data_IF_360589180116
#
_entry.id   IF_360589180116
#
_cell.length_a   1.000
_cell.length_b   1.000
_cell.length_c   1.000
_cell.angle_alpha   90.00
_cell.angle_beta   90.00
_cell.angle_gamma   90.00
#
_symmetry.space_group_name_H-M   'P 1'
#
loop_
_entity.id
_entity.type
_entity.pdbx_description
1 polymer ?
#
# COMPACT_ATOMS: atom_id res chain seq x y z
N UNK A 1 -6.92 19.49 -20.67
CA UNK A 1 -6.09 20.31 -21.60
C UNK A 1 -4.54 20.43 -20.93
N UNK A 2 -3.69 20.86 -21.44
CA UNK A 2 -2.42 21.10 -21.23
C UNK A 2 -2.49 22.53 -20.77
N UNK A 3 -1.76 22.92 -19.58
CA UNK A 3 -1.50 24.89 -19.28
C UNK A 3 -0.54 25.38 -20.40
N UNK A 4 -0.66 26.50 -20.44
CA UNK A 4 0.64 27.05 -20.97
C UNK A 4 2.09 26.62 -20.34
N UNK A 5 1.84 26.48 -18.92
CA UNK A 5 3.19 26.21 -18.65
C UNK A 5 3.42 24.83 -18.98
N UNK A 6 2.89 24.20 -19.22
CA UNK A 6 3.47 22.39 -19.08
C UNK A 6 3.79 22.54 -20.49
N UNK A 7 2.91 23.24 -21.33
CA UNK A 7 3.06 23.63 -23.50
C UNK A 7 4.89 24.16 -23.22
N UNK A 8 5.14 24.90 -22.13
CA UNK A 8 6.30 26.25 -22.20
C UNK A 8 7.55 24.29 -22.24
N UNK A 9 7.33 23.78 -20.97
CA UNK A 9 8.16 22.95 -19.87
C UNK A 9 8.42 21.77 -21.35
N UNK A 10 7.52 21.50 -21.91
CA UNK A 10 7.15 19.94 -22.91
C UNK A 10 8.41 21.41 -24.41
N UNK A 11 8.51 22.41 -24.54
CA UNK A 11 9.67 22.71 -25.12
C UNK A 11 11.17 22.99 -24.94
N UNK A 12 11.47 22.28 -23.48
CA UNK A 12 12.64 22.20 -23.02
C UNK A 12 13.13 20.90 -22.58
N UNK A 13 12.35 20.04 -23.43
CA UNK A 13 12.46 18.45 -22.74
C UNK A 13 13.57 18.14 -23.99
N UNK A 14 13.29 18.51 -24.98
CA UNK A 14 13.82 18.02 -26.30
C UNK A 14 12.58 16.59 -27.20
N UNK A 15 13.49 16.17 -28.20
CA UNK A 15 12.96 15.13 -29.04
C UNK A 15 13.50 13.87 -28.71
N UNK A 16 12.33 12.97 -28.01
CA UNK A 16 12.87 11.61 -27.67
C UNK A 16 11.57 10.65 -28.01
N UNK A 17 11.53 9.41 -27.09
CA UNK A 17 10.73 8.68 -27.24
C UNK A 17 8.78 8.77 -26.39
N UNK A 18 8.89 9.87 -26.29
CA UNK A 18 7.37 10.38 -25.85
C UNK A 18 7.05 11.85 -25.86
N UNK A 19 7.82 12.73 -26.79
CA UNK A 19 8.19 13.87 -27.28
C UNK A 19 8.31 14.38 -28.79
N UNK A 20 7.79 14.92 -29.66
CA UNK A 20 8.34 15.05 -30.99
C UNK A 20 7.54 16.41 -31.36
N UNK A 21 8.42 16.95 -32.17
CA UNK A 21 8.09 18.21 -32.88
C UNK A 21 8.12 18.19 -34.09
N UNK A 22 6.92 18.55 -34.83
CA UNK A 22 6.52 18.81 -36.22
C UNK A 22 6.36 20.83 -36.29
N UNK A 23 7.13 20.94 -37.41
CA UNK A 23 6.86 22.67 -37.82
C UNK A 23 5.78 22.82 -38.43
N UNK A 24 5.38 21.66 -39.41
CA UNK A 24 4.16 21.77 -40.12
C UNK A 24 3.26 21.14 -39.81
N UNK A 25 1.30 21.16 -40.05
CA UNK A 25 0.40 20.62 -39.91
C UNK A 25 0.39 19.40 -40.80
N UNK A 26 0.16 17.92 -40.01
CA UNK A 26 -0.20 17.16 -41.16
C UNK A 26 -1.34 17.34 -41.94
N UNK A 27 -0.81 17.32 -43.63
CA UNK A 27 -2.06 16.93 -44.38
C UNK A 27 -2.97 15.96 -44.32
N UNK A 28 -4.25 16.48 -44.05
CA UNK A 28 -5.26 15.70 -43.68
C UNK A 28 -6.73 16.34 -44.75
N UNK A 29 -7.35 17.42 -44.80
CA UNK A 29 -8.88 17.57 -45.85
C UNK A 29 -8.30 16.73 -47.25
N UNK A 30 -7.42 17.15 -47.97
CA UNK A 30 -7.50 17.27 -49.42
C UNK A 30 -6.23 16.51 -49.51
N UNK A 31 -5.84 15.71 -48.52
CA UNK A 31 -4.29 14.81 -48.76
C UNK A 31 -4.68 13.47 -49.25
N UNK A 32 -3.64 12.39 -50.16
CA UNK A 32 -3.46 11.40 -50.41
C UNK A 32 -3.42 10.82 -48.90
N UNK A 33 -3.81 9.66 -49.38
CA UNK A 33 -4.13 8.44 -48.48
C UNK A 33 -2.66 7.94 -47.75
N UNK A 34 -1.58 8.36 -49.04
CA UNK A 34 -0.23 8.55 -48.75
C UNK A 34 0.77 9.29 -48.10
N UNK A 35 -0.01 10.96 -48.21
CA UNK A 35 0.06 11.79 -47.01
C UNK A 35 -0.70 12.00 -45.46
N UNK A 36 -2.20 11.12 -45.45
CA UNK A 36 -2.32 10.79 -44.72
C UNK A 36 -2.13 9.57 -43.47
N UNK A 37 -1.35 9.01 -44.41
CA UNK A 37 -0.63 7.69 -43.43
C UNK A 37 0.84 8.50 -42.85
N UNK A 38 1.42 9.59 -43.00
CA UNK A 38 2.69 9.96 -41.96
C UNK A 38 1.73 10.09 -40.19
N UNK A 39 0.76 10.60 -40.09
CA UNK A 39 0.12 11.35 -39.45
C UNK A 39 -0.33 9.56 -38.26
N UNK A 40 -0.97 8.86 -39.35
CA UNK A 40 -1.30 7.58 -38.85
C UNK A 40 0.04 6.49 -37.97
N UNK A 41 0.96 7.16 -39.01
CA UNK A 41 2.47 6.21 -38.32
C UNK A 41 2.77 6.69 -37.09
N UNK A 42 2.77 8.33 -36.98
CA UNK A 42 3.50 8.98 -35.76
C UNK A 42 2.78 8.55 -34.48
N UNK A 43 0.83 8.76 -35.02
CA UNK A 43 0.18 8.10 -33.12
C UNK A 43 0.73 7.12 -33.13
N UNK A 44 0.79 5.57 -34.31
CA UNK A 44 1.16 4.35 -33.81
C UNK A 44 2.00 4.08 -33.72
N UNK A 45 3.49 5.04 -33.46
CA UNK A 45 4.87 4.83 -33.08
C UNK A 45 4.34 5.20 -32.28
N UNK A 46 4.40 6.33 -31.33
CA UNK A 46 3.96 6.64 -29.96
C UNK A 46 3.51 6.40 -28.92
N UNK A 47 2.27 5.34 -29.54
CA UNK A 47 1.34 4.67 -28.71
C UNK A 47 1.75 3.56 -28.30
N UNK A 48 2.98 2.89 -28.98
CA UNK A 48 3.65 1.71 -28.99
C UNK A 48 5.10 2.03 -28.20
N UNK A 49 5.06 2.74 -28.32
CA UNK A 49 6.43 3.60 -27.71
C UNK A 49 6.82 3.08 -25.96
N UNK A 50 7.86 2.75 -25.79
CA UNK A 50 8.01 2.14 -24.75
C UNK A 50 8.36 3.67 -23.19
N UNK A 51 7.23 3.65 -22.53
CA UNK A 51 7.26 5.05 -21.73
C UNK A 51 6.44 4.89 -20.65
N UNK A 52 6.83 5.97 -19.40
CA UNK A 52 6.17 6.02 -18.50
C UNK A 52 4.72 7.02 -17.98
N UNK A 53 5.21 8.14 -18.59
CA UNK A 53 3.85 8.85 -18.83
C UNK A 53 3.08 8.88 -20.47
N UNK A 54 2.43 10.13 -20.20
CA UNK A 54 1.89 10.72 -21.48
C UNK A 54 2.81 11.12 -22.40
N UNK A 55 2.64 10.30 -23.69
CA UNK A 55 3.03 11.30 -25.51
C UNK A 55 2.93 12.03 -25.95
N UNK A 56 3.55 13.11 -25.99
CA UNK A 56 3.05 14.54 -26.86
C UNK A 56 3.52 14.49 -28.44
N UNK A 57 2.79 14.64 -29.34
CA UNK A 57 2.85 15.60 -30.50
C UNK A 57 2.90 17.00 -30.63
N UNK A 58 3.69 18.03 -30.78
CA UNK A 58 3.63 19.17 -30.60
C UNK A 58 3.97 19.53 -32.05
N UNK A 59 2.62 20.29 -32.72
CA UNK A 59 2.35 20.83 -34.12
C UNK A 59 2.96 22.28 -33.95
N UNK A 60 3.74 22.64 -34.73
CA UNK A 60 3.92 24.13 -35.00
C UNK A 60 5.07 24.01 -34.42
N UNK A 61 6.24 23.77 -34.02
CA UNK A 61 7.04 23.48 -33.05
C UNK A 61 8.76 22.96 -33.87
N UNK A 62 9.47 23.86 -33.87
CA UNK A 62 10.61 23.32 -34.72
C UNK A 62 11.89 23.07 -33.61
N UNK A 63 12.41 21.79 -33.99
CA UNK A 63 13.45 21.72 -32.78
C UNK A 63 14.32 22.45 -33.12
N UNK A 64 15.54 23.07 -31.69
CA UNK A 64 15.93 24.24 -31.96
C UNK A 64 17.20 24.16 -31.20
N UNK A 65 17.45 22.94 -30.64
CA UNK A 65 19.04 22.01 -29.74
C UNK A 65 20.47 23.12 -29.81
N UNK A 66 20.67 23.79 -28.98
CA UNK A 66 20.46 22.92 -27.70
C UNK A 66 19.71 24.09 -26.96
N UNK A 67 18.66 24.98 -27.44
CA UNK A 67 17.63 25.58 -27.54
C UNK A 67 16.35 24.99 -26.82
N UNK A 68 15.65 25.54 -26.38
CA UNK A 68 13.77 25.25 -26.47
C UNK A 68 13.20 25.12 -28.18
N UNK A 69 12.16 24.33 -28.27
CA UNK A 69 12.05 24.73 -29.58
C UNK A 69 11.26 25.58 -29.99
N UNK A 70 11.24 26.14 -30.91
CA UNK A 70 11.22 27.30 -31.75
C UNK A 70 9.24 27.30 -31.82
N UNK A 71 8.59 28.23 -31.32
CA UNK A 71 7.49 28.47 -31.99
C UNK A 71 6.95 28.88 -33.34
N UNK A 72 7.20 28.39 -34.30
CA UNK A 72 6.46 28.52 -35.42
C UNK A 72 5.25 28.69 -35.68
N UNK A 73 4.34 28.40 -35.56
CA UNK A 73 2.79 28.08 -35.71
C UNK A 73 2.58 26.98 -36.83
N UNK A 74 1.56 26.84 -37.55
CA UNK A 74 0.78 26.46 -38.49
C UNK A 74 -0.51 27.71 -38.54
N UNK A 75 -0.84 27.45 -40.05
CA UNK A 75 -2.16 28.53 -40.36
C UNK A 75 -3.44 28.22 -39.78
N UNK A 76 -3.59 29.14 -39.67
CA UNK A 76 -5.35 29.10 -38.79
C UNK A 76 -6.36 28.08 -39.89
N UNK A 77 -5.81 28.87 -40.93
CA UNK A 77 -6.59 27.69 -42.27
C UNK A 77 -6.21 26.57 -42.16
N UNK A 78 -7.60 25.54 -42.90
CA UNK A 78 -7.27 23.92 -42.26
C UNK A 78 -6.88 23.61 -40.97
N UNK A 79 -7.71 23.99 -39.73
CA UNK A 79 -7.97 23.50 -38.77
C UNK A 79 -8.90 22.39 -38.78
N UNK A 80 -8.37 21.69 -37.84
CA UNK A 80 -9.13 19.80 -37.88
C UNK A 80 -9.38 19.72 -37.04
N UNK A 81 -10.80 18.64 -36.66
CA UNK A 81 -11.84 18.57 -35.17
C UNK A 81 -10.78 17.30 -35.24
N UNK A 82 -10.89 17.53 -33.92
CA UNK A 82 -10.47 15.95 -33.23
C UNK A 82 -11.34 15.02 -33.19
N UNK A 83 -12.53 15.36 -33.38
CA UNK A 83 -13.41 13.92 -33.77
C UNK A 83 -13.20 13.44 -34.94
N UNK A 84 -12.81 14.45 -36.24
CA UNK A 84 -12.28 14.01 -37.38
C UNK A 84 -11.02 12.53 -37.17
N UNK A 85 -10.27 13.38 -36.59
CA UNK A 85 -8.77 12.35 -36.59
C UNK A 85 -9.52 11.51 -35.92
N UNK A 86 -9.59 11.29 -34.37
CA UNK A 86 -10.52 9.82 -33.55
C UNK A 86 -11.22 9.04 -34.57
N UNK A 87 -11.80 9.74 -35.57
CA UNK A 87 -12.60 8.63 -36.81
C UNK A 87 -11.85 8.20 -37.47
N UNK A 88 -11.04 9.16 -38.29
CA UNK A 88 -9.84 8.67 -39.03
C UNK A 88 -8.79 7.59 -38.57
N UNK A 89 -8.30 7.74 -37.37
CA UNK A 89 -7.42 6.66 -36.65
C UNK A 89 -7.80 5.49 -36.24
N UNK A 90 -9.07 5.51 -35.45
CA UNK A 90 -10.11 4.43 -35.05
C UNK A 90 -10.43 3.54 -35.97
N UNK A 91 -10.53 4.20 -36.99
CA UNK A 91 -11.28 3.44 -38.24
C UNK A 91 -10.03 2.00 -39.27
N UNK A 92 -9.06 2.29 -38.47
CA UNK A 92 -7.79 1.83 -39.26
C UNK A 92 -7.71 0.58 -38.28
N UNK A 93 -7.99 0.96 -37.10
CA UNK A 93 -7.18 0.09 -36.22
C UNK A 93 -8.13 -1.13 -35.68
N UNK A 94 -7.38 -2.18 -35.21
CA UNK A 94 -8.23 -3.49 -34.64
C UNK A 94 -8.53 -3.19 -32.76
N UNK A 95 -7.90 -2.49 -32.90
CA UNK A 95 -8.30 -2.06 -30.76
C UNK A 95 -8.07 -0.23 -30.87
N UNK A 96 -9.45 0.41 -30.04
CA UNK A 96 -9.55 1.21 -29.92
C UNK A 96 -8.02 2.03 -29.18
N UNK A 97 -7.63 3.14 -30.04
CA UNK A 97 -6.66 4.20 -29.60
C UNK A 97 -7.21 5.13 -28.70
N UNK A 98 -6.64 5.14 -27.58
CA UNK A 98 -7.00 6.30 -26.89
C UNK A 98 -6.08 7.62 -27.05
N UNK A 99 -6.72 8.80 -27.75
CA UNK A 99 -5.62 10.36 -27.70
C UNK A 99 -6.92 11.04 -28.01
N UNK A 100 -6.06 12.64 -27.34
CA UNK A 100 -6.70 13.67 -28.24
C UNK A 100 -5.63 14.81 -28.91
N UNK A 101 -6.76 15.43 -29.70
CA UNK A 101 -5.77 16.24 -30.68
C UNK A 101 -6.51 17.63 -29.64
N UNK A 102 -5.73 19.26 -29.83
CA UNK A 102 -6.29 20.40 -29.72
C UNK A 102 -5.69 20.82 -30.46
N UNK A 103 -6.34 22.40 -30.90
CA UNK A 103 -5.41 23.14 -31.16
C UNK A 103 -5.80 25.07 -30.63
N UNK A 104 -4.65 25.58 -30.15
CA UNK A 104 -4.54 26.64 -29.36
C UNK A 104 -3.87 27.43 -30.00
N UNK A 105 -4.19 28.72 -29.69
CA UNK A 105 -2.95 29.86 -29.50
C UNK A 105 -2.06 29.79 -28.10
N UNK A 106 -0.80 29.78 -28.71
CA UNK A 106 0.39 29.59 -27.94
C UNK A 106 1.16 30.87 -28.40
N UNK A 107 2.16 31.82 -27.78
CA UNK A 107 2.72 32.33 -27.94
C UNK A 107 2.37 33.49 -29.10
N UNK A 108 1.23 34.00 -29.59
CA UNK A 108 0.81 34.50 -30.37
C UNK A 108 0.45 33.64 -31.37
N UNK A 109 1.13 32.55 -31.90
CA UNK A 109 0.67 31.28 -32.91
C UNK A 109 -0.31 30.54 -32.60
N UNK A 110 -0.72 30.15 -33.48
CA UNK A 110 -1.78 28.69 -33.56
C UNK A 110 -0.87 27.55 -33.61
N UNK A 111 -0.97 26.31 -32.58
CA UNK A 111 0.10 25.52 -32.50
C UNK A 111 -1.16 24.23 -32.38
N UNK A 112 -0.98 22.95 -32.22
CA UNK A 112 -1.63 21.68 -32.20
C UNK A 112 -1.30 20.88 -31.02
N UNK A 113 -1.49 19.96 -30.41
CA UNK A 113 -1.17 18.79 -29.48
C UNK A 113 -2.12 17.79 -29.77
N UNK A 114 -0.67 16.90 -29.98
CA UNK A 114 -1.80 15.78 -30.03
C UNK A 114 -1.76 14.88 -28.60
N UNK A 115 -2.20 14.41 -27.82
CA UNK A 115 -1.78 13.76 -26.57
C UNK A 115 -2.13 12.09 -26.61
N UNK A 116 -1.09 11.36 -26.29
CA UNK A 116 -1.56 10.03 -25.85
C UNK A 116 -0.86 9.48 -25.04
N UNK A 117 -2.15 9.12 -24.06
CA UNK A 117 -2.10 8.46 -23.07
C UNK A 117 -1.36 7.02 -22.78
N UNK A 118 -0.67 6.49 -21.67
CA UNK A 118 -0.01 5.35 -21.41
C UNK A 118 -0.90 4.15 -21.62
N UNK A 119 -1.08 3.41 -22.71
CA UNK A 119 -2.37 2.71 -22.36
C UNK A 119 -2.02 0.94 -22.84
N UNK A 120 -2.67 -0.51 -22.88
CA UNK A 120 -2.92 -1.50 -23.91
C UNK A 120 -2.13 -1.46 -24.92
N UNK A 121 -1.00 -2.05 -25.33
CA UNK A 121 -0.12 -2.00 -26.97
C UNK A 121 0.19 -3.93 -26.95
N UNK A 122 0.46 -4.02 -28.20
CA UNK A 122 0.01 -3.25 -29.77
C UNK A 122 -0.99 -3.46 -30.46
N UNK A 123 -0.91 -1.84 -30.53
CA UNK A 123 -1.47 -1.36 -31.73
C UNK A 123 -1.01 -1.09 -33.27
N UNK A 124 -1.55 -1.91 -34.41
CA UNK A 124 -1.47 -2.17 -35.73
C UNK A 124 -2.75 -2.01 -36.31
N UNK A 125 -2.33 -2.21 -37.53
CA UNK A 125 -3.22 -1.57 -38.79
C UNK A 125 -4.14 -2.92 -39.12
N UNK A 126 -5.78 -2.76 -39.15
CA UNK A 126 -6.39 -3.98 -39.89
C UNK A 126 -6.28 -4.30 -41.02
N UNK A 127 -6.04 -3.39 -41.87
CA UNK A 127 -5.97 -3.24 -43.34
C UNK A 127 -5.05 -2.65 -43.84
N UNK A 128 -4.17 -2.60 -44.95
CA UNK A 128 -2.99 -1.54 -45.22
C UNK A 128 -3.70 0.04 -45.63
N UNK A 129 -2.67 0.63 -45.53
CA UNK A 129 -3.15 2.00 -45.38
C UNK A 129 -2.36 3.20 -45.93
N UNK A 130 -2.82 3.59 -47.12
CA UNK A 130 -1.27 4.64 -48.07
C UNK A 130 -0.26 3.16 -47.83
N UNK A 131 1.18 4.24 -47.45
CA UNK A 131 2.29 3.31 -47.35
C UNK A 131 2.63 2.52 -46.01
N UNK A 132 1.60 2.58 -45.46
CA UNK A 132 1.72 1.57 -44.47
C UNK A 132 1.15 0.08 -44.30
N UNK A 133 1.72 -1.28 -44.29
CA UNK A 133 1.27 -2.19 -44.19
C UNK A 133 0.42 -2.92 -43.31
N UNK A 134 -0.77 -3.69 -43.71
CA UNK A 134 -1.35 -4.42 -42.53
C UNK A 134 -0.78 -5.34 -41.53
N UNK A 135 -0.80 -5.16 -40.03
CA UNK A 135 -0.27 -6.09 -39.08
C UNK A 135 1.30 -5.42 -38.75
N UNK A 136 1.70 -4.66 -39.36
CA UNK A 136 2.76 -3.78 -38.98
C UNK A 136 2.98 -2.78 -37.64
N UNK A 137 3.62 -3.40 -36.40
CA UNK A 137 3.91 -2.53 -35.41
C UNK A 137 4.66 -1.14 -35.28
N UNK A 138 4.60 -0.02 -35.48
CA UNK A 138 5.59 0.63 -35.23
C UNK A 138 6.00 0.73 -33.96
N UNK A 139 6.69 1.48 -33.46
CA UNK A 139 7.30 2.17 -32.44
C UNK A 139 8.70 3.25 -32.68
N UNK A 140 8.11 4.00 -31.66
CA UNK A 140 9.07 5.44 -31.45
C UNK A 140 10.68 4.74 -30.54
N UNK A 141 11.79 4.90 -31.33
CA UNK A 141 12.71 4.46 -30.78
C UNK A 141 13.58 6.01 -30.82
N UNK A 142 13.73 6.62 -29.15
CA UNK A 142 14.23 8.51 -29.65
C UNK A 142 13.44 9.50 -30.33
N UNK A 143 14.18 9.95 -31.11
CA UNK A 143 13.75 10.49 -32.32
C UNK A 143 13.50 9.79 -33.65
N UNK A 144 13.41 8.64 -33.47
CA UNK A 144 13.19 7.83 -34.79
C UNK A 144 12.13 6.82 -34.65
N UNK A 145 11.30 6.14 -36.29
CA UNK A 145 9.88 5.81 -35.88
C UNK A 145 10.62 4.42 -36.57
N UNK A 146 10.43 3.11 -36.10
CA UNK A 146 11.08 1.72 -36.87
C UNK A 146 9.90 0.64 -36.06
N UNK A 147 9.79 -0.56 -37.16
CA UNK A 147 9.14 -1.48 -36.94
C UNK A 147 9.60 -2.30 -35.92
N UNK A 148 8.57 -2.94 -35.42
CA UNK A 148 8.56 -3.66 -33.77
C UNK A 148 9.21 -5.21 -34.52
N UNK A 149 10.09 -5.97 -33.97
CA UNK A 149 10.31 -7.23 -34.04
C UNK A 149 9.31 -8.18 -33.69
N UNK A 150 8.99 -9.37 -34.39
CA UNK A 150 7.89 -9.88 -33.57
C UNK A 150 8.05 -10.42 -31.91
N UNK A 151 9.05 -10.17 -31.14
CA UNK A 151 9.65 -10.33 -30.09
C UNK A 151 9.45 -9.32 -29.16
N UNK A 152 9.88 -7.86 -30.12
CA UNK A 152 9.12 -6.67 -29.57
C UNK A 152 7.51 -6.57 -29.24
N UNK A 153 6.46 -7.19 -30.42
CA UNK A 153 5.79 -6.70 -30.23
C UNK A 153 5.15 -8.10 -29.31
N UNK A 154 5.44 -9.46 -29.00
CA UNK A 154 5.14 -10.47 -27.86
C UNK A 154 5.17 -9.60 -26.40
N UNK A 155 6.81 -8.80 -26.41
CA UNK A 155 6.61 -8.31 -25.12
C UNK A 155 5.74 -7.21 -25.10
N UNK A 156 5.26 -6.70 -25.88
CA UNK A 156 4.11 -5.24 -25.70
C UNK A 156 2.75 -5.95 -25.49
N UNK A 157 2.43 -7.32 -25.73
CA UNK A 157 1.07 -8.25 -25.70
C UNK A 157 0.92 -9.07 -24.18
N UNK A 158 2.36 -9.06 -23.58
CA UNK A 158 2.61 -9.41 -22.40
C UNK A 158 2.55 -9.11 -20.88
N UNK A 159 2.55 -7.52 -20.96
CA UNK A 159 2.17 -7.00 -20.32
C UNK A 159 0.50 -6.20 -20.06
N UNK A 160 -0.01 -6.33 -21.26
CA UNK A 160 -1.38 -7.10 -21.35
C UNK A 160 -1.94 -8.26 -21.45
N UNK A 161 -1.29 -9.25 -21.25
CA UNK A 161 -1.97 -10.90 -20.59
C UNK A 161 -3.13 -10.56 -19.67
N UNK A 162 -4.47 -10.85 -20.19
CA UNK A 162 -4.90 -11.29 -19.06
C UNK A 162 -4.66 -12.23 -18.19
N UNK A 163 -3.83 -11.98 -16.93
CA UNK A 163 -3.61 -12.57 -16.32
C UNK A 163 -4.54 -13.69 -15.15
N UNK A 164 -4.48 -15.02 -15.38
CA UNK A 164 -5.94 -15.59 -14.97
C UNK A 164 -6.03 -14.90 -13.07
N UNK A 165 -7.03 -15.23 -12.50
CA UNK A 165 -7.32 -14.15 -11.35
C UNK A 165 -6.42 -14.69 -10.41
N UNK A 166 -5.78 -13.66 -9.85
CA UNK A 166 -4.84 -13.90 -8.70
C UNK A 166 -5.36 -14.95 -7.54
N UNK A 167 -4.93 -16.11 -7.29
CA UNK A 167 -5.32 -17.41 -6.24
C UNK A 167 -4.62 -16.97 -5.31
N UNK A 168 -5.30 -16.88 -4.33
CA UNK A 168 -5.05 -16.50 -2.82
C UNK A 168 -5.28 -17.27 -1.68
N UNK A 169 -4.71 -17.87 -0.86
CA UNK A 169 -5.79 -18.61 0.39
C UNK A 169 -5.01 -17.65 1.12
N UNK A 170 -6.23 -17.16 2.58
CA UNK A 170 -6.10 -16.78 3.58
C UNK A 170 -6.05 -17.30 4.44
N UNK A 171 -5.31 -17.83 5.50
CA UNK A 171 -5.65 -19.02 6.79
C UNK A 171 -5.40 -17.84 7.92
N UNK A 172 -6.44 -17.42 8.92
CA UNK A 172 -6.33 -17.00 10.62
C UNK A 172 -5.95 -18.33 10.81
N UNK A 173 -4.91 -17.73 12.14
CA UNK A 173 -3.91 -18.54 12.78
C UNK A 173 -3.91 -17.95 13.87
N UNK A 174 -4.54 -18.83 15.23
CA UNK A 174 -4.50 -18.51 16.54
C UNK A 174 -3.01 -18.64 16.93
N UNK A 175 -2.96 -19.06 18.55
CA UNK A 175 -2.27 -19.50 19.35
C UNK A 175 -1.77 -20.68 19.16
N UNK A 176 0.13 -20.71 19.04
CA UNK A 176 0.64 -22.15 18.53
C UNK A 176 0.08 -22.52 17.05
N UNK A 177 0.20 -21.77 16.44
CA UNK A 177 -0.31 -21.30 14.57
C UNK A 177 -1.48 -22.45 14.85
N UNK A 178 -1.98 -22.60 15.32
CA UNK A 178 -3.13 -23.43 15.07
C UNK A 178 -4.02 -23.03 13.89
N UNK A 179 -5.20 -23.07 13.73
CA UNK A 179 -6.58 -22.43 13.26
C UNK A 179 -7.30 -21.42 14.30
N UNK A 180 -7.60 -20.23 13.87
CA UNK A 180 -8.16 -19.33 14.48
C UNK A 180 -9.53 -20.34 14.83
N UNK A 181 -10.13 -20.03 16.02
CA UNK A 181 -11.16 -20.35 17.21
C UNK A 181 -12.27 -19.29 16.55
N UNK A 182 -13.33 -20.16 16.61
CA UNK A 182 -14.82 -19.24 16.10
C UNK A 182 -15.11 -18.61 17.56
N UNK A 183 -15.10 -19.21 19.07
CA UNK A 183 -15.70 -18.61 19.81
C UNK A 183 -14.95 -18.68 21.08
N UNK A 184 -14.28 -17.56 21.92
CA UNK A 184 -13.88 -17.39 22.51
C UNK A 184 -14.42 -17.20 23.74
N UNK A 185 -13.78 -17.36 25.21
CA UNK A 185 -14.16 -17.26 26.33
C UNK A 185 -13.29 -16.60 26.83
N UNK A 186 -13.17 -15.06 27.52
CA UNK A 186 -12.79 -13.99 27.73
C UNK A 186 -13.04 -13.29 28.74
N UNK A 187 -12.53 -13.19 29.62
CA UNK A 187 -13.21 -11.66 30.94
C UNK A 187 -12.36 -10.45 30.88
N UNK A 188 -13.33 -9.65 31.01
CA UNK A 188 -13.49 -8.54 30.75
C UNK A 188 -13.84 -7.60 31.79
N UNK A 189 -12.27 -6.73 32.43
CA UNK A 189 -12.15 -6.79 33.79
C UNK A 189 -12.26 -4.65 33.77
N UNK A 190 -13.00 -4.23 35.18
CA UNK A 190 -12.65 -2.74 34.74
C UNK A 190 -12.40 -2.55 36.18
N UNK A 191 -11.37 -1.44 36.77
CA UNK A 191 -11.55 -0.77 38.21
C UNK A 191 -13.04 -0.51 38.87
N UNK A 192 -13.50 -1.11 39.86
CA UNK A 192 -14.74 -0.70 40.44
C UNK A 192 -14.49 0.60 41.06
N UNK A 193 -13.03 1.11 41.73
CA UNK A 193 -12.42 2.35 42.39
C UNK A 193 -10.90 2.52 41.65
N UNK A 194 -10.53 3.93 41.65
CA UNK A 194 -9.06 3.86 41.41
C UNK A 194 -8.35 2.74 42.23
N UNK A 195 -7.15 2.35 41.84
CA UNK A 195 -6.54 1.63 42.36
C UNK A 195 -5.36 2.44 43.35
N UNK A 196 -5.20 2.24 44.71
CA UNK A 196 -4.40 3.43 45.04
C UNK A 196 -2.76 3.05 44.52
N UNK A 197 -1.63 3.86 45.43
CA UNK A 197 -0.30 3.51 45.45
C UNK A 197 0.11 2.54 45.87
N UNK A 198 0.92 1.38 45.21
CA UNK A 198 1.25 0.80 45.47
C UNK A 198 2.05 0.88 46.73
N UNK A 199 2.46 0.44 48.36
CA UNK A 199 3.69 0.65 49.56
C UNK A 199 4.08 -0.41 49.93
N UNK A 200 5.07 -0.43 50.09
CA UNK A 200 4.91 -2.05 51.01
C UNK A 200 5.40 -1.22 52.63
N UNK A 201 4.48 -1.62 53.30
CA UNK A 201 4.57 -1.34 55.08
C UNK A 201 5.91 -0.93 55.28
N UNK A 202 6.76 0.09 56.09
CA UNK A 202 8.05 -0.11 56.64
C UNK A 202 7.63 -0.88 57.98
N UNK A 203 8.63 -2.10 57.87
CA UNK A 203 8.92 -2.90 58.02
C UNK A 203 10.21 -1.87 59.53
N UNK A 204 9.99 -2.23 60.98
CA UNK A 204 10.80 -1.18 61.78
C UNK A 204 12.30 -1.35 61.40
N UNK A 205 12.84 -0.16 61.56
CA UNK A 205 14.27 -0.29 60.78
C UNK A 205 15.26 -1.08 62.10
N UNK A 206 15.87 -2.41 61.59
CA UNK A 206 16.39 -2.97 62.52
C UNK A 206 17.99 -2.72 61.87
N UNK A 207 19.13 -1.98 62.63
CA UNK A 207 20.69 -1.89 62.09
C UNK A 207 21.25 -3.62 61.93
N UNK A 208 20.80 -4.60 62.17
CA UNK A 208 21.57 -5.71 62.07
C UNK A 208 20.97 -6.01 61.46
N UNK A 209 19.97 -6.18 60.70
CA UNK A 209 19.39 -7.05 59.66
C UNK A 209 19.80 -7.13 58.22
N UNK A 210 20.22 -7.82 57.70
CA UNK A 210 20.71 -8.03 56.38
C UNK A 210 19.73 -7.52 55.38
N UNK A 211 18.39 -7.74 55.58
CA UNK A 211 16.98 -7.27 54.72
C UNK A 211 17.11 -5.80 54.76
N UNK A 212 17.77 -5.09 55.53
CA UNK A 212 18.21 -3.53 55.55
C UNK A 212 19.03 -2.58 53.98
N UNK A 213 19.88 -3.47 53.59
CA UNK A 213 20.62 -3.36 52.54
C UNK A 213 19.91 -3.74 51.41
N UNK A 214 19.09 -4.28 51.26
CA UNK A 214 18.19 -4.79 50.29
C UNK A 214 16.92 -3.33 50.26
N UNK A 215 16.67 -2.89 51.25
CA UNK A 215 15.25 -1.70 51.58
C UNK A 215 16.57 -0.84 51.11
N UNK A 216 17.87 -0.16 51.00
CA UNK A 216 17.93 0.88 50.72
C UNK A 216 18.39 0.81 49.02
N UNK A 217 18.76 0.06 48.68
CA UNK A 217 18.27 -0.08 46.88
C UNK A 217 17.58 -0.37 45.83
N UNK A 218 16.48 -0.49 46.64
CA UNK A 218 15.07 -0.74 45.93
C UNK A 218 13.78 0.07 46.18
N UNK A 219 13.13 1.03 45.29
CA UNK A 219 11.91 1.78 45.62
C UNK A 219 10.82 0.87 45.18
N UNK A 220 9.61 1.48 45.27
CA UNK A 220 8.68 0.74 45.30
C UNK A 220 8.18 1.65 43.99
N UNK A 221 7.06 0.67 43.07
CA UNK A 221 6.53 0.95 42.26
C UNK A 221 5.62 1.40 42.53
N UNK A 222 4.72 3.15 42.53
CA UNK A 222 3.64 3.67 42.74
C UNK A 222 2.88 3.12 42.10
N UNK A 223 3.32 3.07 40.53
CA UNK A 223 2.01 2.40 39.91
C UNK A 223 1.57 1.32 39.67
N UNK A 224 2.39 0.32 40.62
CA UNK A 224 2.31 -1.02 40.73
C UNK A 224 1.07 -1.65 40.12
N UNK A 225 0.02 -1.36 41.19
CA UNK A 225 -1.52 -1.92 40.92
C UNK A 225 -2.40 -1.24 39.65
N UNK A 226 -1.85 0.08 39.29
CA UNK A 226 -2.45 0.53 37.79
C UNK A 226 -1.91 -0.53 36.81
N UNK A 227 -0.46 -0.15 36.55
CA UNK A 227 0.34 -1.10 35.62
C UNK A 227 -0.73 -2.88 35.90
N UNK A 228 -0.44 -3.48 37.05
CA UNK A 228 -0.46 -4.80 37.03
C UNK A 228 -2.44 -5.35 36.79
N UNK A 229 -2.65 -3.93 36.85
CA UNK A 229 -4.35 -3.82 36.10
C UNK A 229 -4.21 -3.86 34.93
N UNK A 230 -3.76 -3.09 34.40
CA UNK A 230 -3.80 -2.61 32.70
C UNK A 230 -3.18 -4.35 31.88
N UNK A 231 -1.89 -4.60 32.70
CA UNK A 231 -1.55 -6.20 32.19
C UNK A 231 -2.31 -7.35 32.23
N UNK A 232 -3.00 -6.98 33.01
CA UNK A 232 -4.12 -8.59 33.43
C UNK A 232 -5.23 -8.30 32.30
N UNK A 233 -5.97 -7.13 32.58
CA UNK A 233 -7.39 -6.43 32.18
C UNK A 233 -6.95 -7.14 30.49
N UNK A 234 -5.81 -6.03 29.98
CA UNK A 234 -5.35 -6.92 28.25
C UNK A 234 -5.21 -8.36 28.10
N UNK A 235 -4.87 -9.02 29.10
CA UNK A 235 -4.55 -9.98 28.66
C UNK A 235 -5.69 -10.95 29.15
N UNK A 236 -6.20 -11.01 29.79
CA UNK A 236 -7.62 -11.41 29.75
C UNK A 236 -8.84 -11.45 28.57
N UNK A 237 -8.65 -10.33 28.21
CA UNK A 237 -9.26 -10.35 26.46
C UNK A 237 -8.56 -10.35 25.40
N UNK A 238 -7.45 -11.33 25.47
CA UNK A 238 -6.39 -10.88 24.30
C UNK A 238 -6.52 -12.31 23.65
N UNK A 239 -6.83 -12.07 22.22
CA UNK A 239 -7.12 -12.82 21.21
C UNK A 239 -5.96 -12.37 20.15
N UNK A 240 -5.25 -13.53 20.13
CA UNK A 240 -3.50 -13.63 19.38
C UNK A 240 -4.18 -14.05 17.88
N UNK A 241 -3.91 -13.05 17.38
CA UNK A 241 -4.25 -13.89 15.27
C UNK A 241 -2.57 -13.40 14.90
N UNK A 242 -2.37 -14.73 13.85
CA UNK A 242 -1.39 -14.23 12.92
C UNK A 242 -2.15 -14.72 11.66
N UNK A 243 -1.92 -13.85 10.15
CA UNK A 243 -2.53 -14.05 9.25
C UNK A 243 -1.67 -14.57 8.56
N UNK A 244 -1.67 -16.08 7.98
CA UNK A 244 -1.06 -17.00 6.70
C UNK A 244 -1.58 -16.48 5.65
N UNK A 245 -0.95 -16.27 4.55
CA UNK A 245 -1.02 -15.94 3.04
C UNK A 245 -0.37 -17.08 2.11
N UNK A 246 -1.13 -17.43 1.76
CA UNK A 246 -0.27 -18.26 0.31
C UNK A 246 -0.46 -18.09 -0.77
N UNK A 247 0.27 -17.98 -1.66
CA UNK A 247 0.10 -17.38 -3.23
C UNK A 247 0.11 -18.80 -4.05
N UNK A 248 -1.38 -19.00 -4.28
CA UNK A 248 -1.72 -20.51 -5.58
C UNK A 248 -2.26 -19.55 -6.88
N UNK A 249 -1.51 -18.55 -6.91
CA UNK A 249 -1.42 -17.96 -8.90
C UNK A 249 -0.49 -18.42 -9.79
N UNK A 250 0.02 -18.52 -10.56
CA UNK A 250 0.68 -19.20 -11.18
C UNK A 250 1.78 -18.32 -11.86
N UNK A 251 1.72 -16.69 -11.21
CA UNK A 251 2.57 -15.98 -11.22
C UNK A 251 3.11 -15.06 -9.89
N UNK A 252 4.37 -14.52 -9.54
CA UNK A 252 4.37 -13.53 -8.55
C UNK A 252 3.17 -12.74 -8.02
N UNK A 253 3.26 -12.42 -6.47
CA UNK A 253 2.51 -11.53 -5.82
C UNK A 253 3.78 -10.60 -5.70
N UNK A 254 4.04 -9.06 -6.26
CA UNK A 254 4.88 -8.28 -5.53
C UNK A 254 4.69 -7.54 -5.12
N UNK A 255 5.72 -6.69 -3.84
CA UNK A 255 4.95 -5.93 -2.73
C UNK A 255 3.66 -6.02 -2.37
N UNK A 256 3.66 -7.33 -1.93
CA UNK A 256 2.01 -7.92 -1.33
C UNK A 256 2.28 -7.21 -0.08
N UNK A 257 1.34 -6.77 0.53
CA UNK A 257 0.75 -6.36 1.84
C UNK A 257 -0.35 -6.55 2.24
N UNK A 258 0.06 -6.66 3.25
CA UNK A 258 -1.20 -6.93 4.38
C UNK A 258 -2.14 -6.04 5.49
N UNK A 259 -2.99 -5.12 4.90
CA UNK A 259 -4.56 -4.77 6.16
C UNK A 259 -4.98 -5.60 6.58
N UNK A 260 -5.00 -5.51 8.36
CA UNK A 260 -6.03 -5.98 9.35
C UNK A 260 -6.39 -4.78 10.05
N UNK A 261 -8.21 -5.46 10.04
CA UNK A 261 -8.28 -4.32 11.31
C UNK A 261 -10.05 -4.99 12.23
N UNK A 262 -10.19 -5.15 12.59
CA UNK A 262 -11.41 -5.10 13.42
C UNK A 262 -12.18 -4.92 13.60
N UNK A 263 -13.81 -4.84 13.75
CA UNK A 263 -14.98 -4.42 14.25
C UNK A 263 -15.81 -5.40 15.41
N UNK A 264 -16.13 -4.38 16.44
CA UNK A 264 -16.77 -5.49 17.32
C UNK A 264 -18.65 -5.26 17.72
N UNK A 265 -19.07 -5.41 18.45
CA UNK A 265 -20.64 -5.43 18.23
C UNK A 265 -20.64 -3.64 17.90
N UNK A 266 -21.75 -3.39 16.73
CA UNK A 266 -22.63 -2.23 16.16
C UNK A 266 -21.45 -1.32 15.58
N UNK A 267 -20.68 -1.81 14.68
CA UNK A 267 -19.27 -1.93 14.17
C UNK A 267 -18.38 -0.83 14.55
N UNK A 268 -18.07 -1.25 16.40
CA UNK A 268 -17.34 -0.49 17.29
C UNK A 268 -15.76 -0.31 16.82
N UNK A 269 -15.01 0.56 16.50
CA UNK A 269 -13.18 -0.13 16.63
C UNK A 269 -13.10 -1.00 17.83
N UNK A 270 -12.45 -1.71 17.15
CA UNK A 270 -11.35 -2.62 18.03
C UNK A 270 -10.14 -2.69 18.39
N UNK A 271 -9.87 -2.58 19.60
CA UNK A 271 -8.05 -2.05 19.48
C UNK A 271 -7.18 -3.13 19.53
N UNK A 272 -6.04 -3.00 18.36
CA UNK A 272 -5.47 -3.94 17.40
C UNK A 272 -4.05 -3.25 18.45
N UNK A 273 -2.90 -4.52 19.06
CA UNK A 273 -1.33 -4.09 19.00
C UNK A 273 -0.98 -5.17 18.50
N UNK A 274 0.53 -4.94 18.71
CA UNK A 274 1.84 -6.17 18.50
C UNK A 274 1.44 -7.10 19.81
N UNK A 275 1.40 -8.09 19.69
CA UNK A 275 1.72 -9.03 21.44
C UNK A 275 2.86 -8.53 21.84
N UNK A 276 4.02 -8.21 21.32
CA UNK A 276 5.22 -8.36 21.59
C UNK A 276 5.45 -6.83 22.42
N UNK A 277 4.54 -5.37 22.10
CA UNK A 277 4.37 -4.44 22.60
C UNK A 277 3.31 -4.65 23.45
N UNK A 278 2.56 -5.71 24.08
CA UNK A 278 1.40 -5.38 25.16
C UNK A 278 2.52 -5.48 26.27
N UNK A 279 1.60 -4.45 27.45
CA UNK A 279 2.44 -3.87 29.03
C UNK A 279 2.81 -5.38 29.10
N UNK A 280 4.18 -5.78 29.90
CA UNK A 280 4.29 -6.95 30.45
C UNK A 280 4.21 -6.82 32.10
N UNK A 281 3.85 -7.68 33.00
CA UNK A 281 3.83 -7.89 34.53
C UNK A 281 4.97 -6.50 34.92
N UNK A 282 4.42 -5.62 35.33
CA UNK A 282 5.37 -5.11 36.24
C UNK A 282 5.57 -5.78 37.83
N UNK A 283 6.92 -5.00 37.91
CA UNK A 283 7.53 -5.51 39.21
C UNK A 283 6.82 -4.80 40.22
N UNK A 284 6.40 -5.02 41.66
CA UNK A 284 6.45 -3.94 42.15
C UNK A 284 7.42 -3.23 43.37
N UNK A 285 8.76 -3.53 43.13
CA UNK A 285 9.57 -2.73 43.56
C UNK A 285 10.70 -2.89 42.37
N UNK A 286 11.61 -1.85 41.95
CA UNK A 286 12.89 -1.66 40.88
C UNK A 286 14.15 -1.66 41.80
N UNK A 287 15.19 -1.88 41.57
CA UNK A 287 16.37 -1.72 42.01
C UNK A 287 16.66 -0.10 41.63
N UNK A 288 17.04 1.02 41.86
CA UNK A 288 17.11 2.13 42.37
C UNK A 288 18.50 2.14 41.27
N UNK A 289 19.61 1.68 40.91
CA UNK A 289 20.28 1.69 40.37
C UNK A 289 20.65 1.24 38.52
N UNK A 290 19.35 0.40 38.68
CA UNK A 290 19.13 -0.13 37.24
C UNK A 290 17.92 0.58 36.85
N UNK A 291 17.25 1.26 37.33
CA UNK A 291 16.16 2.27 37.34
C UNK A 291 16.76 3.33 36.79
N UNK A 292 17.79 4.12 37.29
CA UNK A 292 18.63 5.38 37.06
C UNK A 292 18.97 4.83 35.85
N UNK A 293 19.71 3.79 35.36
CA UNK A 293 20.18 3.49 34.28
C UNK A 293 19.61 3.29 32.65
N UNK A 294 18.59 2.44 32.96
CA UNK A 294 17.37 2.75 32.62
C UNK A 294 17.06 4.14 31.21
N UNK A 295 17.04 5.28 32.22
CA UNK A 295 16.92 5.78 31.83
C UNK A 295 18.01 7.03 31.17
N UNK A 296 19.09 6.33 31.15
CA UNK A 296 20.29 6.96 30.21
C UNK A 296 21.00 6.32 29.23
N UNK A 297 20.10 4.77 29.16
CA UNK A 297 20.64 4.04 27.93
C UNK A 297 19.42 4.20 26.63
N UNK A 298 19.66 4.65 25.89
CA UNK A 298 18.72 4.55 24.51
C UNK A 298 18.14 3.19 24.25
N UNK A 299 16.80 3.10 25.20
CA UNK A 299 16.73 1.55 24.20
C UNK A 299 17.10 1.21 22.81
N UNK A 300 17.86 0.53 22.74
CA UNK A 300 18.56 -0.07 21.23
C UNK A 300 17.67 -1.02 20.92
N UNK A 301 16.33 -0.73 20.36
CA UNK A 301 15.46 -1.53 19.66
C UNK A 301 16.45 -2.76 18.70
N UNK A 302 16.42 -3.33 19.13
CA UNK A 302 18.00 -4.47 18.43
C UNK A 302 17.77 -4.18 16.46
N UNK A 303 19.00 -4.13 15.84
CA UNK A 303 19.14 -3.10 15.32
C UNK A 303 18.44 -4.12 13.61
N UNK A 304 18.04 -2.76 13.05
CA UNK A 304 17.72 -2.64 11.55
C UNK A 304 17.06 -4.27 11.19
N UNK A 305 15.54 -3.88 11.10
CA UNK A 305 14.98 -4.51 10.33
C UNK A 305 13.54 -3.46 10.57
N UNK A 306 13.08 -2.54 9.73
CA UNK A 306 11.78 -2.24 9.64
C UNK A 306 10.58 -2.71 10.19
N UNK A 307 9.88 -2.53 11.29
CA UNK A 307 9.16 -3.87 11.68
C UNK A 307 8.26 -4.19 10.54
N UNK A 308 8.05 -5.08 10.11
CA UNK A 308 7.14 -6.37 9.36
C UNK A 308 5.63 -5.53 9.03
N UNK A 309 5.43 -5.24 10.89
CA UNK A 309 4.02 -5.46 11.23
C UNK A 309 3.81 -3.77 12.06
N UNK A 310 2.86 -2.26 11.19
CA UNK A 310 2.96 -1.76 11.85
C UNK A 310 1.51 -1.32 12.63
N UNK A 311 0.99 -0.82 13.50
CA UNK A 311 -0.32 -0.60 13.69
C UNK A 311 -0.40 0.75 13.86
N UNK A 312 -1.08 0.91 13.23
CA UNK A 312 -1.11 3.06 12.87
C UNK A 312 -3.09 3.08 13.17
N UNK A 313 -3.39 4.49 13.92
CA UNK A 313 -4.84 5.17 14.15
C UNK A 313 -4.95 5.73 12.57
N UNK A 314 -6.60 4.93 12.49
CA UNK A 314 -6.91 6.00 10.94
C UNK A 314 -8.43 6.16 10.95
N UNK A 315 -8.79 7.39 10.89
CA UNK A 315 -10.49 6.92 10.81
C UNK A 315 -11.02 6.98 12.31
N UNK A 316 -10.30 6.63 13.71
CA UNK A 316 -10.83 6.36 14.69
C UNK A 316 -10.57 4.10 14.77
N UNK A 317 -10.14 3.94 13.77
CA UNK A 317 -10.04 2.88 13.85
C UNK A 317 -8.51 2.21 13.96
N UNK A 318 -8.16 0.99 14.62
CA UNK A 318 -7.05 0.80 14.60
C UNK A 318 -6.21 -0.16 13.63
N UNK A 319 -5.62 -0.51 12.39
CA UNK A 319 -4.61 -1.02 11.35
C UNK A 319 -3.77 -1.21 11.17
N UNK A 320 -4.25 -2.33 11.12
CA UNK A 320 -2.02 -3.27 11.47
C UNK A 320 -1.96 -3.50 9.55
N UNK A 321 -0.63 -3.21 9.71
CA UNK A 321 -0.12 -3.08 8.04
C UNK A 321 1.12 -3.93 8.14
N UNK A 322 1.08 -5.64 7.71
CA UNK A 322 2.18 -6.06 7.40
C UNK A 322 2.68 -6.39 5.74
N UNK A 323 4.01 -6.02 5.87
CA UNK A 323 4.86 -5.86 4.74
C UNK A 323 5.21 -7.56 4.28
N UNK A 324 4.23 -8.29 3.37
CA UNK A 324 5.18 -9.56 2.70
C UNK A 324 6.29 -9.09 1.68
N UNK A 325 6.67 -8.14 0.77
CA UNK A 325 7.65 -7.96 -0.05
C UNK A 325 6.85 -8.71 -1.24
N UNK A 326 7.52 -9.56 -2.13
CA UNK A 326 7.44 -10.63 -3.06
C UNK A 326 6.83 -12.00 -2.80
N UNK A 327 5.60 -12.54 -3.15
CA UNK A 327 5.36 -13.90 -2.83
C UNK A 327 5.58 -14.46 -4.39
N UNK A 328 6.24 -15.43 -4.33
CA UNK A 328 6.38 -16.68 -5.30
C UNK A 328 5.06 -17.68 -5.37
N UNK A 329 4.66 -18.20 -6.83
CA UNK A 329 3.88 -19.20 -7.00
C UNK A 329 4.04 -20.55 -5.94
N UNK A 330 3.21 -20.70 -4.99
CA UNK A 330 3.26 -21.42 -3.92
C UNK A 330 3.78 -21.37 -2.42
N UNK A 331 4.56 -20.13 -2.36
CA UNK A 331 4.73 -19.86 -1.47
C UNK A 331 4.06 -19.17 -0.18
N UNK A 332 4.12 -19.27 1.03
CA UNK A 332 2.94 -18.84 1.93
C UNK A 332 4.28 -17.95 3.09
N UNK A 333 3.72 -17.27 3.68
CA UNK A 333 4.40 -15.57 4.08
C UNK A 333 3.38 -15.69 5.03
N UNK A 334 3.73 -15.04 6.62
CA UNK A 334 3.45 -14.34 7.95
C UNK A 334 4.05 -13.40 7.78
N UNK A 335 3.28 -12.63 8.80
CA UNK A 335 4.09 -11.48 9.64
C UNK A 335 5.03 -12.40 10.82
N UNK A 336 6.14 -11.72 11.12
CA UNK A 336 7.10 -12.27 11.75
C UNK A 336 6.51 -12.08 13.54
N UNK A 337 5.72 -10.90 13.69
CA UNK A 337 5.43 -10.96 15.08
C UNK A 337 3.28 -10.95 14.77
N UNK A 338 3.03 -11.35 16.20
CA UNK A 338 1.42 -12.11 16.21
C UNK A 338 0.56 -10.33 16.40
N UNK A 339 -0.25 -10.29 16.04
CA UNK A 339 -1.42 -9.25 15.98
C UNK A 339 -2.32 -9.47 17.50
N UNK A 340 -2.36 -8.91 18.41
CA UNK A 340 -3.24 -9.02 19.59
C UNK A 340 -4.40 -8.45 19.50
N UNK A 341 -5.17 -8.64 18.86
CA UNK A 341 -6.84 -8.24 18.81
C UNK A 341 -7.48 -8.10 20.30
N UNK A 342 -7.84 -6.86 20.77
CA UNK A 342 -8.32 -6.57 22.09
C UNK A 342 -10.18 -6.21 21.81
N UNK A 343 -11.20 -7.08 22.04
CA UNK A 343 -12.38 -7.06 22.14
C UNK A 343 -12.63 -6.15 23.41
N UNK A 344 -13.14 -5.14 23.15
CA UNK A 344 -13.62 -4.51 24.71
C UNK A 344 -15.08 -4.98 25.32
N UNK A 345 -16.17 -5.71 24.79
CA UNK A 345 -17.31 -6.25 24.47
C UNK A 345 -17.59 -7.72 24.46
N UNK A 346 -18.48 -8.21 25.05
CA UNK A 346 -18.97 -9.23 24.49
C UNK A 346 -19.65 -9.21 23.39
N UNK A 347 -19.57 -10.44 22.73
CA UNK A 347 -20.66 -10.47 21.20
C UNK A 347 -19.63 -10.49 19.63
N UNK A 348 -20.22 -10.58 18.78
CA UNK A 348 -19.53 -10.77 17.44
C UNK A 348 -18.56 -9.66 16.82
N UNK A 349 -17.46 -10.78 16.31
CA UNK A 349 -16.41 -9.44 15.81
C UNK A 349 -16.30 -9.58 15.00
N UNK A 350 -15.69 -8.98 14.16
CA UNK A 350 -15.48 -9.15 12.51
C UNK A 350 -14.11 -8.27 12.34
N UNK A 351 -13.36 -9.79 11.88
CA UNK A 351 -11.92 -9.33 11.08
C UNK A 351 -11.83 -9.50 10.09
N UNK A 352 -10.99 -8.09 9.29
CA UNK A 352 -11.26 -7.63 7.20
C UNK A 352 -10.02 -7.79 7.68
N UNK A 353 -9.31 -8.11 6.09
CA UNK A 353 -8.25 -8.69 6.02
C UNK A 353 -8.00 -8.02 4.47
N UNK A 354 -7.34 -7.37 4.39
CA UNK A 354 -6.93 -6.80 2.85
C UNK A 354 -5.27 -7.01 2.32
N UNK A 355 -5.71 -7.11 1.24
CA UNK A 355 -4.39 -7.36 0.32
C UNK A 355 -4.18 -7.04 -0.55
N UNK A 356 -3.03 -5.87 -0.95
CA UNK A 356 -2.79 -5.08 -2.05
C UNK A 356 -1.55 -5.80 -2.78
N UNK A 357 -1.43 -5.70 -3.09
CA UNK A 357 0.21 -6.07 -4.53
C UNK A 357 -0.21 -5.81 -5.82
N UNK A 358 1.26 -5.48 -6.27
CA UNK A 358 1.13 -5.02 -7.97
C UNK A 358 0.53 -5.51 -9.21
N UNK A 359 0.15 -6.69 -8.63
CA UNK A 359 -0.57 -7.80 -9.29
C UNK A 359 -2.26 -7.88 -9.61
N UNK A 360 -2.49 -7.24 -7.84
CA UNK A 360 -4.47 -6.91 -7.71
C UNK A 360 -4.71 -5.55 -7.58
N UNK A 361 -5.83 -5.72 -8.99
CA UNK A 361 -6.38 -4.75 -8.85
C UNK A 361 -7.66 -4.60 -9.45
N UNK A 362 -8.95 -4.75 -8.26
CA UNK A 362 -8.96 -4.31 -7.20
C UNK A 362 -8.05 -5.10 -6.01
N UNK A 363 -7.72 -4.58 -5.36
CA UNK A 363 -7.42 -5.31 -4.39
C UNK A 363 -7.95 -6.72 -3.36
N UNK A 364 -7.59 -7.57 -3.00
CA UNK A 364 -8.68 -8.47 -2.40
C UNK A 364 -8.74 -8.44 -0.97
N UNK A 365 -10.24 -8.56 -0.47
CA UNK A 365 -10.54 -8.33 0.48
C UNK A 365 -11.24 -10.06 1.45
N UNK A 366 -10.66 -10.56 2.62
CA UNK A 366 -11.83 -11.25 3.62
C UNK A 366 -11.71 -11.17 4.81
N UNK A 367 -13.20 -11.22 5.16
CA UNK A 367 -13.58 -10.92 6.33
C UNK A 367 -14.04 -12.34 7.12
N UNK A 368 -13.84 -12.81 8.64
CA UNK A 368 -13.70 -13.58 9.49
C UNK A 368 -14.40 -13.11 10.78
N UNK A 369 -15.74 -13.90 10.67
CA UNK A 369 -16.29 -13.28 12.08
C UNK A 369 -16.17 -14.43 12.84
N UNK A 370 -15.83 -14.48 14.32
CA UNK A 370 -15.75 -14.88 15.51
C UNK A 370 -16.50 -14.42 16.72
N UNK A 371 -17.22 -15.48 17.24
CA UNK A 371 -17.91 -14.99 18.65
C UNK A 371 -17.09 -14.30 20.04
N UNK A 372 -17.23 -13.90 20.85
CA UNK A 372 -16.36 -13.39 22.05
C UNK A 372 -17.65 -13.49 22.94
N UNK A 373 -17.32 -14.40 23.99
CA UNK A 373 -18.70 -14.49 25.33
C UNK A 373 -17.36 -14.11 26.74
N UNK A 374 -18.35 -13.98 27.58
CA UNK A 374 -17.59 -13.28 29.10
C UNK A 374 -18.52 -12.68 29.72
N UNK A 375 -17.48 -12.85 31.21
CA UNK A 375 -18.83 -11.68 32.09
C UNK A 375 -17.70 -10.37 31.77
N UNK A 376 -18.58 -9.63 32.29
CA UNK A 376 -17.99 -7.98 32.55
C UNK A 376 -18.10 -8.21 34.15
N UNK A 377 -16.76 -7.77 34.68
CA UNK A 377 -16.76 -7.39 36.43
C UNK A 377 -16.28 -6.22 36.61
N UNK A 378 -16.51 -5.49 37.72
CA UNK A 378 -15.58 -4.57 38.52
C UNK A 378 -14.81 -4.78 39.21
N UNK A 379 -13.62 -5.04 39.06
CA UNK A 379 -12.80 -5.21 40.16
C UNK A 379 -12.29 -4.67 41.52
N UNK A 380 -12.08 -4.94 42.79
CA UNK A 380 -11.76 -4.37 43.66
C UNK A 380 -10.18 -4.54 44.01
N UNK A 381 -9.77 -4.01 44.32
CA UNK A 381 -8.26 -4.36 44.78
C UNK A 381 -7.52 -5.79 45.56
N UNK A 382 -8.54 -6.38 46.37
CA UNK A 382 -8.39 -7.50 46.96
C UNK A 382 -8.95 -8.51 45.68
N UNK A 383 -9.75 -8.19 45.24
CA UNK A 383 -9.97 -9.10 43.90
C UNK A 383 -8.76 -8.89 43.10
N UNK A 384 -8.69 -7.56 42.22
CA UNK A 384 -7.45 -7.85 41.54
C UNK A 384 -5.83 -8.98 41.97
N UNK A 385 -5.60 -8.23 43.13
CA UNK A 385 -4.60 -9.41 44.34
C UNK A 385 -4.71 -10.65 43.58
N UNK A 386 -5.84 -11.24 44.27
CA UNK A 386 -6.53 -12.57 44.16
C UNK A 386 -5.89 -12.74 42.61
N UNK A 387 -6.47 -12.42 41.86
CA UNK A 387 -6.21 -12.80 40.33
C UNK A 387 -4.86 -12.76 39.86
N UNK A 388 -3.97 -11.57 40.04
CA UNK A 388 -2.59 -11.53 39.96
C UNK A 388 -1.81 -12.99 41.00
N UNK A 389 -2.04 -12.90 41.71
CA UNK A 389 -1.53 -14.43 42.58
C UNK A 389 -1.71 -15.33 41.94
N UNK A 390 -2.89 -15.66 41.47
CA UNK A 390 -3.31 -16.85 40.65
C UNK A 390 -2.84 -17.15 39.60
N UNK A 391 -2.20 -15.79 38.41
CA UNK A 391 -1.99 -16.09 37.20
C UNK A 391 -0.37 -16.44 37.25
N UNK A 392 0.25 -15.67 39.12
CA UNK A 392 1.55 -16.28 38.84
C UNK A 392 1.63 -17.82 39.33
N UNK A 393 0.49 -18.25 40.00
CA UNK A 393 0.96 -19.66 40.57
C UNK A 393 1.06 -20.45 39.46
N UNK A 394 -0.43 -20.49 38.06
CA UNK A 394 -0.76 -20.87 36.99
C UNK A 394 0.66 -20.84 36.36
N UNK A 395 1.68 -19.94 36.09
CA UNK A 395 3.00 -20.16 35.37
C UNK A 395 3.88 -20.82 36.06
N UNK A 396 3.85 -21.22 37.15
CA UNK A 396 5.07 -22.06 37.80
C UNK A 396 4.86 -23.37 37.72
N UNK A 397 3.62 -23.90 37.13
CA UNK A 397 3.57 -25.13 36.69
C UNK A 397 4.01 -25.36 35.43
N UNK A 398 5.03 -25.42 34.88
CA UNK A 398 5.62 -26.12 33.63
C UNK A 398 6.77 -26.34 33.70
#
# INVERSE_FOLDING_TARGET
MLTDDQLDQLRYKGEGSDLDYKAERYPFASATDDAKSELLKDILAMANAHRDGTAYILIGFKESSPHPAEVVGVLAEGAIDDSRIQQFVNEKLESKLDFRYEERIFDGKHVAVIAIPKQSRPFYLKKSYGKLPKDTVYIRRGSSTAVASPREVAMMGAGNAIRPPAKIDLELMGDGNLPLDQNFQLAFYSPSTPYPDFSTEERSYDPFDRTSLYIKTHEDNRHFWREAAEHLFLRSRLVTVRVKVTNRSEFALNGAKLEVWALGPSDMAVDLNLVDELPEMPTPRWNIMTHQMRHMVPVARHGSRAPQMEVDTKEGHHICRVRLGSLLPGESAFGDEALAVLPELPGPHLLKVRILAQELNPPLSFEHIFEVQGKSEALDLDELKSLIYQSIKGTRAD
#
